data_IF_520940962767
#
_entry.id   IF_520940962767
#
_cell.length_a   1.000
_cell.length_b   1.000
_cell.length_c   1.000
_cell.angle_alpha   90.00
_cell.angle_beta   90.00
_cell.angle_gamma   90.00
#
_symmetry.space_group_name_H-M   'P 1'
#
loop_
_entity.id
_entity.type
_entity.pdbx_description
1 polymer ?
#
# COMPACT_ATOMS: atom_id res chain seq x y z
N UNK A 1 27.77 -1.65 -0.78
CA UNK A 1 26.23 -1.00 -1.86
C UNK A 1 25.10 -0.46 -0.86
N UNK A 2 25.03 0.73 -0.77
CA UNK A 2 24.04 1.31 -0.13
C UNK A 2 22.81 0.83 -0.87
N UNK A 3 22.23 0.01 -0.94
CA UNK A 3 20.80 0.03 -2.23
C UNK A 3 20.36 1.38 -1.95
N UNK A 4 19.95 1.69 -2.99
CA UNK A 4 18.72 2.73 -3.22
C UNK A 4 17.95 2.68 -2.39
N UNK A 5 17.75 3.01 -1.05
CA UNK A 5 16.39 2.93 -0.38
C UNK A 5 15.57 4.67 -1.09
N UNK A 6 14.48 4.54 -1.69
CA UNK A 6 13.53 5.27 -1.66
C UNK A 6 12.81 6.11 0.07
N UNK A 7 12.82 7.18 -0.53
CA UNK A 7 11.90 7.70 1.16
C UNK A 7 10.89 8.51 0.92
N UNK A 8 9.80 8.00 1.06
CA UNK A 8 8.47 8.77 1.19
C UNK A 8 8.59 9.67 1.70
N UNK A 9 7.55 10.89 1.45
CA UNK A 9 7.09 12.20 2.03
C UNK A 9 6.77 12.23 3.23
N UNK A 10 6.22 11.14 4.26
CA UNK A 10 6.34 10.96 5.89
C UNK A 10 7.46 10.26 6.11
N UNK A 11 8.60 10.26 5.63
CA UNK A 11 9.77 9.61 6.06
C UNK A 11 10.11 7.94 6.11
N UNK A 12 8.95 7.40 5.57
CA UNK A 12 8.97 5.95 5.24
C UNK A 12 10.07 5.55 4.32
N UNK A 13 11.23 4.21 4.26
CA UNK A 13 11.89 3.62 3.55
C UNK A 13 10.85 2.59 2.56
N UNK A 14 11.34 2.82 1.52
CA UNK A 14 10.74 2.07 0.33
C UNK A 14 11.62 1.33 -0.39
N UNK A 15 11.21 -0.12 -0.63
CA UNK A 15 12.30 -1.32 -1.46
C UNK A 15 12.25 -0.62 -2.73
N UNK A 16 10.60 -0.22 -3.44
CA UNK A 16 10.65 0.33 -4.90
C UNK A 16 10.34 1.36 -5.06
N UNK A 17 10.53 2.24 -6.12
CA UNK A 17 9.86 3.06 -6.51
C UNK A 17 8.22 3.22 -6.48
N UNK A 18 8.02 1.92 -7.27
CA UNK A 18 6.37 2.14 -7.24
C UNK A 18 5.71 2.31 -5.72
N UNK A 19 6.74 0.98 -4.50
CA UNK A 19 6.19 1.56 -3.41
C UNK A 19 6.25 3.10 -2.71
N UNK A 20 7.18 4.05 -2.78
CA UNK A 20 7.40 5.30 -2.65
C UNK A 20 5.77 5.97 -2.95
N UNK A 21 5.97 5.72 -4.31
CA UNK A 21 4.52 6.38 -4.88
C UNK A 21 2.88 5.99 -3.91
N UNK A 22 2.96 4.60 -4.15
CA UNK A 22 1.94 3.95 -3.24
C UNK A 22 1.56 4.75 -1.41
N UNK A 23 2.84 4.84 -1.36
CA UNK A 23 3.40 5.75 -0.08
C UNK A 23 2.33 7.02 0.45
N UNK A 24 3.58 7.69 -0.94
CA UNK A 24 3.09 9.28 -0.79
C UNK A 24 1.59 9.31 -1.31
N UNK A 25 1.33 8.41 -1.96
CA UNK A 25 -0.31 8.24 -2.24
C UNK A 25 -1.45 8.26 -0.97
N UNK A 26 -1.02 7.69 -0.33
CA UNK A 26 -1.62 7.44 0.94
C UNK A 26 -1.37 8.50 2.06
N UNK A 27 -0.50 8.94 1.98
CA UNK A 27 0.02 10.09 2.69
C UNK A 27 -0.79 11.41 2.88
N UNK A 28 -0.41 11.75 1.49
CA UNK A 28 -0.98 13.05 0.50
C UNK A 28 -3.12 13.00 1.30
N UNK A 29 -3.59 11.92 1.31
CA UNK A 29 -5.13 11.55 1.88
C UNK A 29 -4.92 11.38 3.17
N UNK A 30 -4.03 11.42 3.93
CA UNK A 30 -4.26 11.15 5.42
C UNK A 30 -4.45 9.89 5.44
N UNK A 31 -4.55 9.26 4.98
CA UNK A 31 -4.73 7.50 4.73
C UNK A 31 -3.31 6.83 6.27
N UNK A 32 -3.79 6.84 7.17
CA UNK A 32 -2.88 5.63 8.20
C UNK A 32 -2.84 4.45 7.85
N UNK A 33 -1.09 4.31 7.46
CA UNK A 33 -0.63 3.11 6.99
C UNK A 33 0.83 2.87 7.65
N UNK A 34 0.87 1.57 7.52
CA UNK A 34 2.07 1.24 8.60
C UNK A 34 3.07 -0.02 7.02
N UNK A 35 4.44 -0.06 7.15
CA UNK A 35 5.01 -0.76 6.63
C UNK A 35 5.52 -1.63 6.71
N UNK A 36 6.23 -2.79 5.78
CA UNK A 36 6.34 -4.19 6.42
C UNK A 36 6.36 -4.68 7.50
N UNK A 37 4.95 -5.06 7.47
CA UNK A 37 4.60 -5.87 8.14
C UNK A 37 4.36 -7.69 8.68
N UNK A 38 4.89 -7.63 10.02
CA UNK A 38 5.40 -9.24 9.35
C UNK A 38 4.32 -10.11 9.49
N UNK A 39 4.05 -11.25 8.34
CA UNK A 39 3.28 -12.55 8.86
C UNK A 39 2.97 -13.20 9.53
N UNK A 40 2.02 -13.61 10.99
CA UNK A 40 2.60 -14.54 11.93
C UNK A 40 3.18 -15.72 11.49
N UNK A 41 4.14 -15.85 12.53
CA UNK A 41 5.01 -17.18 12.52
C UNK A 41 5.83 -17.61 10.97
N UNK A 42 6.14 -16.23 10.64
CA UNK A 42 6.48 -16.35 9.51
C UNK A 42 7.62 -15.03 9.15
N UNK A 43 9.33 -15.65 8.21
CA UNK A 43 9.66 -14.25 8.08
C UNK A 43 9.72 -13.37 6.78
N UNK A 44 8.31 -13.48 6.37
CA UNK A 44 8.02 -12.53 5.50
C UNK A 44 7.14 -11.40 6.08
N UNK A 45 6.99 -10.55 5.40
CA UNK A 45 6.70 -9.06 5.44
C UNK A 45 5.53 -9.20 4.36
N UNK A 46 4.56 -7.99 4.75
CA UNK A 46 3.33 -7.58 3.68
C UNK A 46 3.90 -5.99 3.19
N UNK A 47 4.20 -5.49 2.31
CA UNK A 47 4.68 -3.96 1.87
C UNK A 47 3.74 -2.88 2.99
N UNK A 48 2.59 -3.08 3.27
CA UNK A 48 1.63 -2.16 3.67
C UNK A 48 0.47 -3.10 4.05
N UNK A 49 -0.05 -2.07 5.73
CA UNK A 49 -1.05 -2.38 6.63
C UNK A 49 -2.05 -1.35 6.53
N UNK A 50 -2.97 -1.55 5.54
CA UNK A 50 -3.96 -0.30 5.07
C UNK A 50 -5.30 -0.56 6.15
N UNK A 51 -6.24 0.13 7.44
CA UNK A 51 -6.75 -0.33 7.88
C UNK A 51 -7.53 -1.68 7.88
N UNK A 52 -5.80 -2.38 8.77
CA UNK A 52 -6.27 -3.65 8.79
C UNK A 52 -6.30 -4.65 7.44
N UNK A 53 -5.59 -4.43 6.62
CA UNK A 53 -5.73 -5.24 5.03
C UNK A 53 -4.35 -5.30 4.66
N UNK A 54 -3.74 -6.28 4.44
CA UNK A 54 -2.33 -6.66 3.81
C UNK A 54 -2.63 -5.99 2.89
N UNK A 55 -1.59 -5.34 2.30
CA UNK A 55 -1.48 -4.63 0.75
C UNK A 55 -0.26 -4.80 -0.11
N UNK A 56 -0.06 -5.50 -0.72
CA UNK A 56 1.63 -6.22 -1.27
C UNK A 56 1.30 -5.92 -3.05
N UNK A 57 2.06 -5.16 -3.38
CA UNK A 57 2.64 -4.58 -4.53
C UNK A 57 3.18 -5.59 -5.31
N UNK A 58 2.88 -5.76 -6.00
CA UNK A 58 3.24 -7.30 -7.37
C UNK A 58 3.55 -6.37 -8.40
N UNK A 59 5.26 -6.13 -8.32
CA UNK A 59 5.67 -5.21 -9.53
C UNK A 59 6.30 -6.50 -10.46
N UNK A 60 6.73 -7.61 -10.19
CA UNK A 60 7.65 -8.63 -10.90
C UNK A 60 6.78 -9.89 -11.21
N UNK A 61 5.23 -10.02 -11.34
CA UNK A 61 4.28 -10.88 -10.96
C UNK A 61 4.52 -11.55 -12.65
N UNK A 62 4.81 -13.13 -12.44
CA UNK A 62 5.51 -13.61 -14.22
C UNK A 62 5.98 -13.62 -14.61
N UNK A 63 7.27 -12.04 -13.89
CA UNK A 63 8.63 -12.39 -14.57
C UNK A 63 9.62 -13.17 -13.95
N UNK A 64 9.73 -13.61 -12.41
CA UNK A 64 10.69 -14.62 -11.78
C UNK A 64 9.54 -15.72 -11.04
N UNK A 65 10.21 -16.73 -11.42
CA UNK A 65 9.63 -17.58 -10.63
C UNK A 65 10.03 -18.03 -9.21
N UNK A 66 11.23 -17.60 -8.92
CA UNK A 66 11.06 -17.41 -7.55
C UNK A 66 10.17 -16.05 -6.74
N UNK A 67 9.66 -15.02 -7.56
CA UNK A 67 9.19 -14.11 -6.91
C UNK A 67 7.61 -14.75 -6.68
N UNK A 68 7.22 -15.45 -8.07
CA UNK A 68 5.34 -16.25 -7.89
C UNK A 68 5.98 -17.17 -6.57
N UNK A 69 6.78 -17.96 -6.16
CA UNK A 69 6.88 -18.84 -5.43
C UNK A 69 6.47 -17.98 -3.62
N UNK A 70 7.50 -16.73 -4.05
CA UNK A 70 7.08 -16.53 -2.40
C UNK A 70 5.73 -15.30 -3.00
N UNK A 71 5.03 -14.63 -3.44
CA UNK A 71 3.60 -14.16 -4.03
C UNK A 71 3.19 -15.69 -3.52
N UNK A 72 3.08 -16.89 -3.83
CA UNK A 72 1.95 -17.95 -3.25
C UNK A 72 2.47 -18.13 -1.64
N UNK A 73 3.64 -18.36 -1.53
CA UNK A 73 3.53 -18.28 0.29
C UNK A 73 3.08 -17.76 1.30
N UNK A 74 2.91 -16.07 0.50
CA UNK A 74 2.22 -15.13 1.54
C UNK A 74 1.00 -14.97 1.44
N UNK A 75 0.18 -15.38 0.49
CA UNK A 75 -1.26 -16.24 0.05
C UNK A 75 -1.76 -16.82 0.31
N UNK A 76 -0.51 -17.92 0.69
CA UNK A 76 -0.82 -19.21 1.52
C UNK A 76 -0.97 -18.74 3.19
N UNK A 77 -0.33 -18.32 3.87
CA UNK A 77 -0.36 -17.39 5.01
C UNK A 77 -1.33 -16.34 5.09
N UNK A 78 -1.35 -15.55 4.00
CA UNK A 78 -3.03 -14.87 4.49
C UNK A 78 -4.22 -15.70 4.93
N UNK A 79 -4.15 -16.73 3.75
CA UNK A 79 -5.32 -17.74 3.89
C UNK A 79 -5.12 -18.25 5.22
N UNK A 80 -4.22 -19.32 5.69
CA UNK A 80 -4.01 -19.51 6.88
C UNK A 80 -4.47 -18.74 7.87
N UNK A 81 -4.02 -17.59 8.26
CA UNK A 81 -4.28 -16.46 9.65
C UNK A 81 -5.37 -15.99 9.18
N UNK A 82 -6.56 -15.96 8.08
CA UNK A 82 -7.71 -15.24 7.96
C UNK A 82 -7.35 -13.81 7.69
N UNK A 83 -5.64 -13.02 7.16
CA UNK A 83 -5.63 -12.27 6.48
C UNK A 83 -5.97 -11.52 5.25
N UNK A 84 -6.98 -10.25 5.72
CA UNK A 84 -7.96 -9.55 4.31
C UNK A 84 -6.02 -9.33 3.24
N UNK A 85 -5.77 -9.72 2.42
CA UNK A 85 -4.94 -9.34 1.58
C UNK A 85 -5.05 -9.05 -0.08
N UNK A 86 -4.54 -7.54 -0.14
CA UNK A 86 -5.13 -7.21 -1.27
C UNK A 86 -4.03 -6.85 -2.33
N UNK A 87 -3.40 -7.73 -3.54
CA UNK A 87 -2.33 -7.55 -4.36
C UNK A 87 -2.67 -6.02 -5.12
N UNK A 88 -1.98 -5.12 -5.25
CA UNK A 88 -1.70 -4.48 -6.60
C UNK A 88 -0.14 -4.54 -7.77
N UNK A 89 -1.43 -4.27 -8.87
CA UNK A 89 0.00 -4.78 -10.00
C UNK A 89 0.38 -3.47 -10.53
N UNK A 90 1.07 -3.36 -11.38
CA UNK A 90 1.62 -1.90 -11.94
C UNK A 90 0.74 -1.77 -13.08
N UNK A 91 -0.37 -2.54 -13.23
CA UNK A 91 -1.23 -1.97 -13.85
C UNK A 91 -2.23 -1.43 -13.34
N UNK A 92 -2.30 -1.09 -12.21
CA UNK A 92 -3.07 -0.45 -11.14
C UNK A 92 -2.42 0.54 -10.53
N UNK A 93 -1.67 1.12 -11.08
CA UNK A 93 -1.05 1.94 -10.16
C UNK A 93 -0.45 2.97 -11.77
N UNK A 94 -0.22 2.47 -12.87
CA UNK A 94 0.00 3.16 -14.69
C UNK A 94 -0.56 2.67 -15.23
N UNK A 95 -0.99 3.17 -16.47
CA UNK A 95 -1.28 4.72 -16.71
C UNK A 95 -2.05 5.18 -15.25
N UNK A 96 -2.78 4.69 -15.14
CA UNK A 96 -4.12 5.41 -14.15
C UNK A 96 -4.35 4.75 -12.81
N UNK A 97 -3.96 5.42 -12.24
CA UNK A 97 -4.32 5.23 -10.73
C UNK A 97 -5.71 4.85 -10.18
N UNK A 98 -6.08 3.55 -9.83
CA UNK A 98 -6.98 2.85 -9.57
C UNK A 98 -6.43 2.29 -7.52
N UNK A 99 -6.24 3.12 -7.13
CA UNK A 99 -5.58 2.81 -5.80
C UNK A 99 -6.75 2.91 -5.12
N UNK A 100 -7.42 3.86 -4.84
CA UNK A 100 -8.80 4.28 -4.43
C UNK A 100 -9.84 3.06 -4.51
N UNK A 101 -9.93 2.55 -5.74
CA UNK A 101 -10.81 1.45 -6.11
C UNK A 101 -10.82 0.03 -4.95
N UNK A 102 -9.09 -0.48 -5.51
CA UNK A 102 -8.65 -1.50 -4.92
C UNK A 102 -8.70 -1.70 -3.47
N UNK A 103 -8.11 -0.44 -2.43
CA UNK A 103 -8.23 -0.48 -1.67
C UNK A 103 -9.32 0.00 -0.36
N UNK A 104 -10.64 0.36 -1.51
CA UNK A 104 -11.57 0.24 -1.39
C UNK A 104 -12.04 1.28 -0.20
N UNK A 105 -11.01 2.38 -0.21
CA UNK A 105 -11.66 3.83 0.74
C UNK A 105 -12.35 4.74 0.60
N UNK A 106 -13.42 4.67 1.64
CA UNK A 106 -14.46 5.50 1.34
C UNK A 106 -14.11 6.82 1.10
N UNK A 107 -14.02 7.66 -0.01
CA UNK A 107 -13.85 9.29 0.41
C UNK A 107 -14.76 9.56 1.75
N UNK A 108 -13.50 10.39 2.52
CA UNK A 108 -14.05 11.38 3.48
C UNK A 108 -14.39 12.40 2.30
N UNK A 109 -15.32 12.79 2.04
CA UNK A 109 -15.25 13.91 1.55
C UNK A 109 -16.02 15.31 2.71
N UNK A 110 -14.57 15.53 3.62
CA UNK A 110 -15.31 16.60 4.52
C UNK A 110 -14.78 18.10 3.84
N UNK A 111 -16.28 18.26 2.88
CA UNK A 111 -16.20 19.71 2.63
C UNK A 111 -16.27 20.62 3.85
N UNK A 112 -14.32 21.35 4.02
CA UNK A 112 -14.91 22.17 4.94
C UNK A 112 -14.87 23.70 4.33
N UNK A 113 -16.54 23.71 4.12
CA UNK A 113 -17.34 24.91 3.91
C UNK A 113 -16.29 25.74 5.68
N UNK A 114 -15.45 26.77 5.23
CA UNK A 114 -15.43 27.74 6.24
C UNK A 114 -15.70 29.41 5.65
N UNK A 115 -17.16 29.91 6.64
CA UNK A 115 -17.21 30.92 7.05
C UNK A 115 -17.07 32.13 6.04
N UNK A 116 -17.75 32.54 5.74
CA UNK A 116 -18.07 34.25 6.17
C UNK A 116 -19.22 34.62 6.19
N UNK A 117 -19.83 34.87 7.59
CA UNK A 117 -20.51 35.54 7.94
C UNK A 117 -19.73 36.73 8.32
N UNK A 118 -20.20 38.09 7.80
CA UNK A 118 -19.84 39.11 8.29
C UNK A 118 -21.02 39.95 8.84
N UNK A 119 -21.17 40.19 10.61
CA UNK A 119 -21.91 40.36 11.15
C UNK A 119 -21.89 42.18 10.62
N UNK A 120 -23.13 42.68 10.37
CA UNK A 120 -23.73 44.38 10.75
C UNK A 120 -24.95 43.90 10.26
#
# INVERSE_FOLDING_TARGET
MFAKKYIADDGHKCDSFAEKIIDDWLYCRDIKHQRNIPYPNSPYTVDFLIKGKFVEFLGLNGELEKYDKNTKLKEKLAKKYRLKLIKIFPNDLFPINRLSEIIRIKKNIKFRAQLQSPRH
#
